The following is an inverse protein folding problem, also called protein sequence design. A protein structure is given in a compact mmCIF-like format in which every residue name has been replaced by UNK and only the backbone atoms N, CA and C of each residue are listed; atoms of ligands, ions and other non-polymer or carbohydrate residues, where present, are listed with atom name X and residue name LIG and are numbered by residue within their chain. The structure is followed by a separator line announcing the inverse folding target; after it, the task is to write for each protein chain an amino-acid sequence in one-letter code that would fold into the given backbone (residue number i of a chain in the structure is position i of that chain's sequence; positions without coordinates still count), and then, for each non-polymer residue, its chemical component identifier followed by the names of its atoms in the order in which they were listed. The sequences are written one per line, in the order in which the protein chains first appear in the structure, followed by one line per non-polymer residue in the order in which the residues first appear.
data_IF_151473545201
#
_entry.id   IF_151473545201
#
_cell.length_a   1.000
_cell.length_b   1.000
_cell.length_c   1.000
_cell.angle_alpha   90.00
_cell.angle_beta   90.00
_cell.angle_gamma   90.00
#
_symmetry.space_group_name_H-M   'P 1'
#
loop_
_entity.id
_entity.type
_entity.pdbx_description
1 polymer ?
#
# COMPACT_ATOMS: atom_id res chain seq x y z
N UNK A 1 18.79 23.03 15.45
CA UNK A 1 18.59 23.05 13.66
C UNK A 1 18.38 21.92 13.09
N UNK A 2 16.66 22.79 12.91
CA UNK A 2 15.92 21.43 12.34
C UNK A 2 16.35 21.29 10.82
N UNK A 3 17.01 20.03 10.40
CA UNK A 3 17.17 19.87 9.14
C UNK A 3 16.00 20.08 8.25
N UNK A 4 16.13 20.96 7.20
CA UNK A 4 15.77 21.32 6.14
C UNK A 4 15.17 20.52 5.46
N UNK A 5 14.26 19.01 5.60
CA UNK A 5 13.96 18.34 4.48
C UNK A 5 14.33 18.79 3.16
N UNK A 6 14.64 17.87 2.40
CA UNK A 6 14.79 18.13 0.99
C UNK A 6 13.04 18.66 0.48
N UNK A 7 13.49 19.68 -0.48
CA UNK A 7 11.84 19.91 -1.03
C UNK A 7 11.19 18.57 -1.71
N UNK A 8 11.76 17.66 -2.22
CA UNK A 8 11.61 16.38 -3.09
C UNK A 8 11.26 15.43 -1.65
N UNK A 9 11.37 15.70 -0.94
CA UNK A 9 10.93 15.23 0.53
C UNK A 9 9.61 15.51 1.12
N UNK A 10 8.49 14.21 0.79
CA UNK A 10 7.50 14.44 1.15
C UNK A 10 7.06 13.69 2.62
N UNK A 11 6.33 14.20 3.47
CA UNK A 11 5.71 13.79 4.53
C UNK A 11 4.28 13.86 4.78
N UNK A 12 3.79 12.87 5.87
CA UNK A 12 2.44 13.57 6.43
C UNK A 12 2.42 13.70 7.78
N UNK A 13 1.84 14.97 7.64
CA UNK A 13 1.77 15.77 9.08
C UNK A 13 0.25 15.68 9.52
N UNK A 14 0.44 15.16 11.30
CA UNK A 14 -0.78 14.83 11.88
C UNK A 14 -0.47 16.47 12.48
N UNK A 15 -1.55 17.12 12.68
CA UNK A 15 -1.58 18.62 13.65
C UNK A 15 -2.83 19.06 14.02
N UNK A 16 -2.59 20.07 15.15
CA UNK A 16 -3.59 20.45 16.07
C UNK A 16 -3.90 21.92 15.19
N UNK A 17 -5.04 22.32 15.40
CA UNK A 17 -5.28 23.60 14.31
C UNK A 17 -6.59 24.27 15.44
N UNK A 18 -7.50 25.50 15.20
CA UNK A 18 -8.38 26.11 15.83
C UNK A 18 -9.95 25.24 15.76
N UNK A 19 -9.58 24.36 14.82
CA UNK A 19 -10.69 23.48 14.52
C UNK A 19 -10.72 22.13 14.55
N UNK A 20 -9.32 21.55 15.30
CA UNK A 20 -9.37 20.21 15.34
C UNK A 20 -7.77 19.51 15.15
N UNK A 21 -7.99 18.70 15.30
CA UNK A 21 -6.82 17.43 14.60
C UNK A 21 -6.76 17.20 13.08
N UNK A 22 -6.25 17.57 12.17
CA UNK A 22 -6.19 17.71 11.04
C UNK A 22 -4.97 16.17 10.50
N UNK A 23 -4.79 15.51 9.08
CA UNK A 23 -3.51 15.05 8.90
C UNK A 23 -3.50 15.60 7.53
N UNK A 24 -2.27 16.16 6.88
CA UNK A 24 -1.64 17.20 5.77
C UNK A 24 -0.60 15.97 5.22
N UNK A 25 -0.70 16.33 4.03
CA UNK A 25 0.27 15.88 3.07
C UNK A 25 1.05 16.76 2.61
N UNK A 26 2.32 16.80 2.36
CA UNK A 26 3.04 17.73 1.70
C UNK A 26 3.94 17.46 0.38
N UNK A 27 3.52 15.80 -0.15
CA UNK A 27 3.19 15.40 -1.27
C UNK A 27 3.39 16.76 -2.38
N UNK A 28 4.01 16.67 -3.45
CA UNK A 28 3.94 17.47 -4.56
C UNK A 28 3.91 16.69 -6.09
N UNK A 29 3.18 16.82 -7.19
CA UNK A 29 3.05 16.48 -8.50
C UNK A 29 4.39 17.18 -9.37
N UNK A 30 5.52 16.24 -8.50
CA UNK A 30 7.04 16.61 -9.07
C UNK A 30 7.11 16.23 -10.53
N UNK A 31 6.33 15.13 -11.24
CA UNK A 31 6.59 14.27 -12.22
C UNK A 31 5.66 15.31 -13.39
N UNK A 32 4.50 15.99 -12.88
CA UNK A 32 4.00 17.27 -14.16
C UNK A 32 4.97 18.20 -14.17
N UNK A 33 5.87 18.60 -13.04
CA UNK A 33 6.65 19.30 -13.22
C UNK A 33 8.25 19.05 -14.10
N UNK A 34 8.66 17.71 -13.80
CA UNK A 34 10.24 17.58 -14.26
C UNK A 34 9.90 16.68 -15.42
N UNK A 35 8.73 16.18 -16.33
CA UNK A 35 8.56 15.98 -17.62
C UNK A 35 8.00 16.80 -18.45
N UNK A 36 7.57 17.47 -18.39
CA UNK A 36 6.66 18.85 -19.23
C UNK A 36 8.00 19.19 -20.07
N UNK A 37 7.38 18.89 -21.59
CA UNK A 37 7.93 19.27 -22.60
C UNK A 37 9.49 17.97 -23.04
N UNK A 38 9.53 17.49 -22.62
CA UNK A 38 9.98 16.38 -22.69
C UNK A 38 9.71 15.12 -23.25
N UNK A 39 10.71 14.07 -24.45
CA UNK A 39 9.85 13.16 -25.37
C UNK A 39 9.33 12.01 -24.15
N UNK A 40 8.61 11.74 -24.60
CA UNK A 40 8.08 10.34 -23.88
C UNK A 40 8.52 9.50 -23.19
N UNK A 41 9.79 9.15 -23.54
CA UNK A 41 10.92 7.84 -23.35
C UNK A 41 11.28 8.33 -22.28
N UNK A 42 11.22 9.36 -21.98
CA UNK A 42 11.96 10.05 -21.02
C UNK A 42 11.46 9.77 -19.46
N UNK A 43 10.40 9.29 -19.51
CA UNK A 43 9.45 9.05 -18.01
C UNK A 43 9.99 7.95 -17.42
N UNK A 44 9.99 6.54 -17.96
CA UNK A 44 10.07 5.26 -17.33
C UNK A 44 11.65 5.31 -17.11
N UNK A 45 11.92 5.96 -17.72
CA UNK A 45 13.81 6.35 -17.29
C UNK A 45 14.29 6.93 -16.01
N UNK A 46 13.28 7.92 -16.23
CA UNK A 46 13.67 9.34 -15.06
C UNK A 46 12.39 9.34 -13.66
N UNK A 47 11.30 8.66 -13.54
CA UNK A 47 10.79 8.07 -12.73
C UNK A 47 10.76 7.43 -11.77
N UNK A 48 11.74 6.47 -11.90
CA UNK A 48 12.52 5.23 -11.21
C UNK A 48 13.53 5.85 -10.09
N UNK A 49 13.96 7.08 -10.50
CA UNK A 49 14.96 7.84 -9.55
C UNK A 49 13.96 8.65 -8.83
N UNK A 50 13.26 9.18 -9.20
CA UNK A 50 12.00 10.09 -8.70
C UNK A 50 11.69 9.90 -7.16
N UNK A 51 10.70 8.58 -7.33
CA UNK A 51 10.23 7.64 -6.94
C UNK A 51 11.11 6.61 -6.30
N UNK A 52 12.26 6.53 -5.87
CA UNK A 52 13.28 5.03 -5.33
C UNK A 52 12.28 4.20 -4.70
N UNK A 53 11.56 4.40 -3.92
CA UNK A 53 10.99 3.54 -2.58
C UNK A 53 10.26 2.62 -3.26
N UNK A 54 9.57 2.68 -4.24
CA UNK A 54 8.99 2.17 -5.66
C UNK A 54 9.24 1.91 -7.15
N UNK A 55 10.19 2.45 -7.17
CA UNK A 55 10.80 3.01 -8.86
C UNK A 55 11.09 1.82 -9.64
N UNK A 56 10.43 0.46 -9.51
CA UNK A 56 10.34 -0.36 -11.08
C UNK A 56 8.72 -0.52 -10.49
N UNK A 57 8.16 0.07 -9.88
CA UNK A 57 6.52 -0.07 -10.14
C UNK A 57 6.28 1.57 -11.22
N UNK A 58 6.64 2.57 -10.45
CA UNK A 58 6.75 3.61 -11.68
C UNK A 58 7.36 3.53 -12.83
N UNK A 59 8.23 2.77 -13.09
CA UNK A 59 8.73 2.27 -14.22
C UNK A 59 7.97 1.35 -15.30
N UNK A 60 7.45 0.56 -14.50
CA UNK A 60 6.26 0.07 -15.08
C UNK A 60 5.16 0.77 -15.71
N UNK A 61 4.52 1.73 -14.88
CA UNK A 61 3.27 2.30 -14.98
C UNK A 61 3.48 3.58 -15.55
N UNK A 62 4.74 3.71 -15.80
CA UNK A 62 5.54 4.73 -16.82
C UNK A 62 5.56 4.29 -18.27
N UNK A 63 5.32 3.02 -18.75
CA UNK A 63 6.00 2.47 -19.71
C UNK A 63 4.33 2.11 -20.32
N UNK A 64 3.56 1.80 -19.45
CA UNK A 64 2.17 1.49 -19.83
C UNK A 64 0.98 2.85 -20.01
N UNK A 65 1.84 3.68 -19.72
CA UNK A 65 1.35 5.00 -20.12
C UNK A 65 1.74 5.24 -21.22
N UNK A 66 2.94 5.06 -21.62
CA UNK A 66 3.81 5.94 -23.03
C UNK A 66 3.14 5.28 -23.80
N UNK A 67 3.28 3.42 -23.75
CA UNK A 67 2.37 2.64 -24.69
C UNK A 67 1.22 2.97 -25.23
N UNK A 68 0.48 3.36 -24.27
CA UNK A 68 -0.88 3.72 -24.53
C UNK A 68 -1.13 5.24 -24.85
N UNK A 69 -0.53 6.11 -24.85
CA UNK A 69 -0.32 7.66 -25.44
C UNK A 69 0.15 7.44 -26.91
N UNK A 70 0.79 6.71 -27.54
CA UNK A 70 1.43 6.17 -28.73
C UNK A 70 1.04 5.30 -29.50
N UNK A 71 -0.60 4.85 -29.06
CA UNK A 71 -1.46 3.53 -29.84
C UNK A 71 -0.91 2.65 -30.27
N UNK A 72 0.10 2.58 -29.07
CA UNK A 72 0.89 0.82 -29.19
C UNK A 72 0.51 -0.03 -28.12
N UNK A 73 -0.13 -0.04 -26.72
CA UNK A 73 -1.40 -0.73 -26.28
C UNK A 73 -2.36 -0.54 -27.41
N UNK A 74 -3.40 -2.02 -27.36
CA UNK A 74 -4.24 -2.20 -27.91
C UNK A 74 -5.45 -0.57 -27.68
N UNK A 75 -5.75 -0.01 -28.42
CA UNK A 75 -6.80 0.88 -28.10
C UNK A 75 -8.45 0.57 -27.38
N UNK A 76 -8.47 1.28 -26.39
CA UNK A 76 -9.67 0.43 -25.56
C UNK A 76 -10.85 1.21 -26.59
N UNK A 77 -10.98 1.05 -28.00
CA UNK A 77 -11.99 2.27 -28.51
C UNK A 77 -13.43 0.78 -28.04
N UNK A 78 -13.73 1.28 -27.25
CA UNK A 78 -15.39 1.20 -26.81
C UNK A 78 -16.53 0.43 -27.14
N UNK A 79 -15.70 -1.45 -26.80
CA UNK A 79 -16.72 -2.08 -26.99
C UNK A 79 -16.67 -3.13 -25.84
N UNK A 80 -17.77 -3.36 -24.81
CA UNK A 80 -17.70 -4.00 -23.83
C UNK A 80 -17.57 -5.28 -23.73
N UNK A 81 -15.94 -5.43 -23.34
CA UNK A 81 -15.68 -6.73 -23.07
C UNK A 81 -13.97 -7.01 -23.59
N UNK A 82 -13.56 -5.68 -23.97
CA UNK A 82 -11.98 -5.84 -24.67
C UNK A 82 -10.70 -5.87 -23.28
N UNK A 83 -9.90 -6.78 -23.04
CA UNK A 83 -8.99 -7.91 -22.80
C UNK A 83 -7.68 -6.80 -22.11
N UNK A 84 -7.34 -6.78 -21.00
CA UNK A 84 -6.23 -6.17 -21.10
C UNK A 84 -5.18 -6.98 -21.54
N UNK A 85 -4.01 -6.44 -22.48
CA UNK A 85 -2.87 -7.56 -22.93
C UNK A 85 -2.11 -8.15 -21.61
N UNK A 86 -2.15 -9.25 -21.71
CA UNK A 86 -0.73 -9.87 -20.74
C UNK A 86 0.13 -9.00 -20.87
N UNK A 87 0.64 -8.64 -19.46
CA UNK A 87 2.16 -8.09 -18.84
C UNK A 87 3.20 -8.66 -19.61
N UNK A 88 4.28 -8.21 -19.80
CA UNK A 88 5.53 -8.75 -20.45
C UNK A 88 6.27 -9.53 -19.17
N UNK A 89 6.05 -10.94 -19.56
CA UNK A 89 6.72 -12.00 -18.48
C UNK A 89 7.79 -11.03 -17.33
N UNK A 90 8.69 -11.01 -17.70
CA UNK A 90 9.84 -10.01 -17.28
C UNK A 90 9.49 -9.08 -16.06
N UNK A 91 8.30 -8.37 -16.40
CA UNK A 91 7.65 -6.96 -16.06
C UNK A 91 7.12 -7.27 -15.05
N UNK A 92 6.03 -8.71 -15.48
CA UNK A 92 5.48 -9.03 -13.91
C UNK A 92 6.29 -9.97 -12.92
N UNK A 93 7.25 -10.42 -13.08
CA UNK A 93 8.27 -11.06 -12.38
C UNK A 93 9.01 -10.02 -11.34
N UNK A 94 9.61 -8.93 -12.12
CA UNK A 94 9.86 -7.67 -11.33
C UNK A 94 9.12 -7.14 -10.16
N UNK A 95 8.07 -6.39 -10.55
CA UNK A 95 7.09 -6.22 -9.76
C UNK A 95 6.37 -7.23 -9.10
N UNK A 96 6.62 -8.48 -8.83
CA UNK A 96 6.16 -9.49 -8.05
C UNK A 96 7.25 -9.31 -6.60
N UNK A 97 8.52 -9.70 -7.04
CA UNK A 97 9.68 -9.46 -6.69
C UNK A 97 10.12 -7.98 -5.69
N UNK A 98 9.65 -7.16 -6.42
CA UNK A 98 10.18 -5.72 -5.59
C UNK A 98 8.55 -6.02 -4.90
N UNK A 99 7.55 -6.10 -5.17
CA UNK A 99 6.79 -5.95 -4.00
C UNK A 99 6.39 -7.44 -2.65
N UNK A 100 6.95 -8.16 -2.87
CA UNK A 100 7.46 -9.56 -1.82
C UNK A 100 8.91 -8.89 -1.03
N UNK A 101 9.69 -8.29 -1.64
CA UNK A 101 10.98 -7.85 -0.50
C UNK A 101 10.18 -6.76 -0.17
N UNK A 102 9.30 -5.87 -0.48
CA UNK A 102 9.17 -4.18 0.01
C UNK A 102 8.18 -5.28 1.38
N UNK A 103 7.29 -6.04 1.45
CA UNK A 103 6.59 -6.71 2.45
C UNK A 103 7.64 -7.50 3.44
N UNK A 104 8.88 -8.22 2.95
CA UNK A 104 9.27 -8.39 3.61
C UNK A 104 10.98 -7.61 4.66
N UNK A 105 10.30 -6.65 3.84
CA UNK A 105 11.12 -5.45 4.43
C UNK A 105 10.20 -4.82 5.83
N UNK A 106 9.38 -4.93 4.85
CA UNK A 106 7.84 -4.05 6.12
C UNK A 106 7.75 -5.17 7.80
N UNK A 107 7.94 -6.47 7.11
CA UNK A 107 7.42 -7.27 8.65
C UNK A 107 9.62 -7.19 9.00
N UNK A 108 10.41 -7.15 8.40
CA UNK A 108 11.51 -7.64 9.79
C UNK A 108 12.11 -6.60 10.02
N UNK A 109 12.00 -4.76 9.70
CA UNK A 109 12.35 -3.70 9.62
C UNK A 109 11.26 -3.01 10.09
N UNK A 110 10.40 -2.99 10.16
CA UNK A 110 9.13 -2.12 10.69
C UNK A 110 8.11 -2.07 11.59
N UNK A 111 7.70 -3.90 11.25
CA UNK A 111 6.73 -4.56 12.26
C UNK A 111 7.14 -4.38 13.59
N UNK A 112 8.55 -4.57 14.15
CA UNK A 112 8.88 -4.46 14.86
C UNK A 112 9.02 -2.79 16.02
N UNK A 113 9.14 -1.75 14.78
CA UNK A 113 9.33 -0.85 15.79
C UNK A 113 7.80 -0.72 15.65
N UNK A 114 6.32 -0.88 14.96
CA UNK A 114 5.43 -0.58 15.48
C UNK A 114 4.56 -1.62 16.57
N UNK A 115 5.28 -2.19 16.77
CA UNK A 115 4.92 -3.36 18.04
C UNK A 115 5.32 -3.00 19.03
N UNK A 116 6.13 -1.89 19.27
CA UNK A 116 7.50 -1.25 20.33
C UNK A 116 5.66 -0.22 21.39
N UNK A 117 5.44 -0.50 22.77
CA UNK A 117 4.43 0.49 22.99
C UNK A 117 5.05 1.73 23.40
N UNK A 118 6.27 1.92 23.17
CA UNK A 118 6.86 3.07 23.63
C UNK A 118 8.85 3.28 23.29
N UNK A 119 9.58 4.12 23.27
CA UNK A 119 10.98 4.11 23.28
C UNK A 119 11.82 3.59 24.04
N UNK A 120 10.94 3.49 25.17
CA UNK A 120 11.82 2.85 26.57
C UNK A 120 10.94 1.25 26.73
N UNK A 121 9.91 1.09 26.22
CA UNK A 121 8.94 -0.38 26.52
C UNK A 121 9.25 -1.23 25.43
N UNK A 122 9.51 -2.55 26.04
CA UNK A 122 10.32 -3.98 25.56
C UNK A 122 8.96 -4.35 24.55
N UNK A 123 9.53 -4.63 23.51
CA UNK A 123 8.22 -5.09 22.30
C UNK A 123 7.93 -6.45 23.21
N UNK A 124 6.65 -7.04 22.54
CA UNK A 124 5.70 -8.31 22.98
C UNK A 124 6.36 -9.35 22.88
N UNK A 125 6.21 -10.18 23.82
CA UNK A 125 6.99 -11.45 23.95
C UNK A 125 7.50 -11.90 22.97
N UNK A 126 8.70 -12.22 22.34
CA UNK A 126 9.08 -12.76 21.16
C UNK A 126 8.73 -12.55 19.83
N UNK A 127 8.60 -11.08 20.25
CA UNK A 127 8.62 -10.06 19.02
C UNK A 127 9.85 -9.50 18.99
N UNK A 128 10.72 -9.10 17.81
CA UNK A 128 12.76 -8.41 18.01
C UNK A 128 12.09 -6.68 18.72
N UNK A 129 13.12 -6.32 19.18
CA UNK A 129 13.18 -5.03 19.61
C UNK A 129 13.63 -4.49 18.11
N UNK A 130 13.26 -3.48 18.49
CA UNK A 130 13.41 -2.13 17.17
C UNK A 130 14.93 -1.33 16.80
N UNK A 131 15.36 -1.72 18.05
CA UNK A 131 17.46 -1.59 18.36
C UNK A 131 17.77 -2.85 19.39
N UNK A 132 19.24 -2.40 18.68
CA UNK A 132 20.14 -3.00 19.30
C UNK A 132 20.31 -4.81 18.69
N UNK A 133 20.88 -5.51 19.49
CA UNK A 133 21.05 -7.05 18.54
C UNK A 133 19.97 -8.02 18.70
N UNK A 134 18.76 -7.47 19.31
CA UNK A 134 17.46 -8.31 18.63
C UNK A 134 17.28 -7.79 16.78
N UNK A 135 17.14 -6.55 16.78
CA UNK A 135 17.10 -5.63 15.46
C UNK A 135 18.27 -6.37 14.45
N UNK A 136 19.33 -6.17 15.34
CA UNK A 136 20.52 -6.94 14.38
C UNK A 136 20.86 -8.14 13.68
N UNK A 137 20.29 -8.67 14.49
CA UNK A 137 19.74 -10.65 14.35
C UNK A 137 18.09 -10.70 13.16
N UNK A 138 17.36 -9.98 13.36
CA UNK A 138 16.18 -9.59 12.23
C UNK A 138 16.62 -9.57 10.97
N UNK A 139 17.43 -8.31 10.64
CA UNK A 139 18.12 -7.72 9.83
C UNK A 139 19.18 -8.53 9.05
N UNK A 140 19.80 -9.56 9.76
CA UNK A 140 20.52 -10.52 9.17
C UNK A 140 19.81 -11.76 8.88
N UNK A 141 18.80 -12.00 9.41
CA UNK A 141 17.77 -13.49 9.35
C UNK A 141 16.99 -12.50 7.75
N UNK A 142 16.39 -11.23 7.84
CA UNK A 142 16.05 -11.10 6.04
C UNK A 142 17.18 -11.03 5.18
N UNK A 143 18.70 -10.48 5.30
CA UNK A 143 19.38 -10.87 5.01
C UNK A 143 19.95 -12.04 3.99
N UNK A 144 20.01 -13.07 5.02
CA UNK A 144 19.64 -14.60 4.48
C UNK A 144 18.68 -15.14 3.63
N UNK A 145 17.34 -14.44 3.08
CA UNK A 145 16.33 -14.53 2.52
C UNK A 145 16.90 -14.29 1.34
N UNK A 146 16.86 -15.36 0.13
CA UNK A 146 17.77 -15.61 -1.10
C UNK A 146 16.92 -14.63 -1.95
N UNK A 147 15.93 -14.07 -1.76
CA UNK A 147 14.62 -13.34 -2.31
C UNK A 147 15.84 -11.78 -2.21
N UNK A 148 16.03 -11.64 -1.57
CA UNK A 148 17.02 -10.23 -0.70
C UNK A 148 17.51 -9.74 -1.56
N UNK A 149 19.05 -10.85 -2.15
CA UNK A 149 19.69 -10.95 -3.25
C UNK A 149 19.68 -10.95 -4.50
N UNK A 150 18.40 -11.47 -4.87
CA UNK A 150 17.83 -12.17 -6.14
C UNK A 150 18.04 -10.61 -7.19
N UNK A 151 18.46 -10.65 -8.39
CA UNK A 151 18.08 -9.67 -9.47
C UNK A 151 16.31 -9.86 -9.78
N UNK A 152 15.79 -8.79 -11.15
CA UNK A 152 14.99 -9.09 -11.26
C UNK A 152 14.30 -10.36 -11.89
N UNK A 153 15.04 -11.02 -12.59
CA UNK A 153 15.18 -12.38 -13.43
C UNK A 153 15.76 -13.58 -12.80
N UNK A 154 15.04 -14.14 -11.43
CA UNK A 154 16.48 -15.10 -10.63
C UNK A 154 15.74 -16.63 -11.30
N UNK A 155 16.46 -17.49 -10.91
CA UNK A 155 16.50 -18.80 -11.34
C UNK A 155 15.26 -19.50 -10.39
N UNK A 156 14.86 -20.84 -10.98
CA UNK A 156 13.89 -21.42 -10.32
C UNK A 156 14.12 -21.85 -9.08
N UNK A 157 15.61 -22.23 -8.60
CA UNK A 157 16.24 -22.49 -7.85
C UNK A 157 16.15 -21.56 -6.45
N UNK A 158 16.41 -19.98 -7.05
CA UNK A 158 16.24 -19.06 -6.08
C UNK A 158 15.03 -18.83 -5.73
N UNK A 159 13.85 -18.57 -6.78
CA UNK A 159 12.63 -18.77 -6.45
C UNK A 159 12.12 -20.12 -5.52
N UNK A 160 12.59 -20.93 -5.32
CA UNK A 160 12.14 -21.85 -4.46
C UNK A 160 12.92 -22.21 -3.18
N UNK A 161 14.10 -21.84 -3.23
CA UNK A 161 14.97 -21.40 -2.10
C UNK A 161 14.01 -20.41 -1.06
N UNK A 162 13.73 -19.20 -1.58
CA UNK A 162 13.08 -17.84 -1.40
C UNK A 162 11.64 -18.05 -1.02
N UNK A 163 10.48 -19.18 -1.44
CA UNK A 163 9.74 -20.00 -1.00
C UNK A 163 9.42 -20.37 0.36
N UNK A 164 10.77 -21.75 0.50
CA UNK A 164 11.22 -22.93 1.74
C UNK A 164 11.39 -21.42 2.94
N UNK A 165 11.83 -20.39 2.70
CA UNK A 165 12.35 -19.40 3.27
C UNK A 165 11.30 -18.95 3.77
N UNK A 166 10.41 -18.34 3.17
CA UNK A 166 9.20 -17.88 3.22
C UNK A 166 8.11 -18.98 4.82
N UNK A 167 8.07 -19.89 4.13
CA UNK A 167 6.94 -20.92 4.67
C UNK A 167 7.48 -21.26 6.08
N UNK A 168 9.18 -21.27 6.45
CA UNK A 168 9.85 -21.31 7.94
C UNK A 168 9.91 -20.16 8.69
N UNK A 169 10.29 -18.72 8.06
CA UNK A 169 10.21 -17.84 8.64
C UNK A 169 8.83 -16.95 8.86
N UNK A 170 8.39 -16.98 7.77
CA UNK A 170 6.54 -16.13 7.85
C UNK A 170 5.69 -17.05 8.34
N UNK A 171 4.99 -18.09 8.06
CA UNK A 171 4.41 -18.80 7.81
C UNK A 171 4.26 -19.60 8.65
N UNK A 172 5.35 -20.39 8.97
CA UNK A 172 4.82 -21.54 9.67
C UNK A 172 4.18 -23.19 8.88
N UNK A 173 4.29 -23.24 7.64
CA UNK A 173 3.69 -24.01 7.11
C UNK A 173 3.79 -24.14 5.71
N UNK A 174 3.26 -24.86 4.92
CA UNK A 174 3.77 -24.80 3.62
C UNK A 174 2.88 -23.78 2.96
N UNK A 175 3.14 -23.12 1.93
CA UNK A 175 2.56 -21.67 1.63
C UNK A 175 1.63 -22.47 0.95
N UNK A 176 0.92 -23.35 -0.04
CA UNK A 176 -0.29 -24.27 -0.45
C UNK A 176 -1.72 -24.24 0.83
N UNK A 177 -1.05 -24.73 1.74
CA UNK A 177 -1.81 -25.38 2.85
C UNK A 177 -2.27 -23.74 3.43
N UNK A 178 -1.24 -22.83 3.50
CA UNK A 178 -1.88 -21.69 4.28
C UNK A 178 -2.76 -21.08 3.50
N UNK A 179 -2.07 -20.95 2.73
CA UNK A 179 -3.47 -20.10 1.49
C UNK A 179 -5.26 -21.02 1.15
N UNK A 180 -4.96 -21.90 1.14
CA UNK A 180 -6.23 -22.89 1.48
C UNK A 180 -6.91 -22.49 2.55
N UNK A 181 -5.93 -22.57 3.83
CA UNK A 181 -6.55 -22.30 4.90
C UNK A 181 -7.60 -20.65 4.92
N UNK A 182 -6.45 -19.93 4.18
CA UNK A 182 -6.61 -18.05 4.16
C UNK A 182 -8.13 -17.97 3.26
N UNK A 183 -8.05 -18.56 2.17
CA UNK A 183 -9.43 -18.86 1.58
C UNK A 183 -10.63 -19.26 2.16
N UNK A 184 -10.70 -20.54 2.75
CA UNK A 184 -12.09 -20.89 3.67
C UNK A 184 -12.42 -20.08 4.65
N UNK A 185 -11.57 -19.34 5.57
CA UNK A 185 -12.62 -18.10 5.99
C UNK A 185 -10.99 -17.30 6.60
N UNK A 186 -10.56 -16.53 6.16
CA UNK A 186 -9.76 -15.61 6.40
C UNK A 186 -9.56 -14.99 7.51
N UNK A 187 -11.02 -14.05 7.93
CA UNK A 187 -10.82 -13.59 9.59
C UNK A 187 -10.42 -14.58 11.32
N UNK A 188 -11.17 -15.72 10.44
CA UNK A 188 -11.26 -16.94 12.01
C UNK A 188 -10.17 -17.18 11.72
N UNK A 189 -9.48 -17.67 10.64
CA UNK A 189 -7.76 -18.00 10.00
C UNK A 189 -6.81 -17.49 10.56
N UNK A 190 -6.58 -15.90 10.64
CA UNK A 190 -6.09 -15.14 10.92
C UNK A 190 -5.82 -15.15 12.08
N UNK A 191 -6.75 -15.11 12.46
CA UNK A 191 -6.93 -14.54 14.23
C UNK A 191 -6.30 -15.96 15.03
N UNK A 192 -6.86 -17.28 15.02
CA UNK A 192 -6.11 -18.44 14.84
C UNK A 192 -4.84 -18.38 15.10
N UNK A 193 -3.92 -18.31 13.72
CA UNK A 193 -3.07 -18.40 13.08
C UNK A 193 -2.00 -17.53 14.07
N UNK A 194 -2.60 -16.18 14.18
CA UNK A 194 -1.56 -14.95 15.02
C UNK A 194 -1.87 -15.86 16.42
N UNK A 195 -2.79 -16.32 16.96
CA UNK A 195 -2.75 -17.14 18.69
C UNK A 195 -1.88 -18.24 18.83
N UNK A 196 -1.51 -18.93 17.57
CA UNK A 196 -0.14 -19.70 17.73
C UNK A 196 0.78 -19.41 18.30
N UNK A 197 1.39 -18.23 17.90
CA UNK A 197 2.35 -17.47 18.46
C UNK A 197 4.20 -18.70 17.90
N UNK A 198 3.92 -18.88 17.14
CA UNK A 198 4.85 -19.88 16.57
C UNK A 198 6.02 -18.91 16.60
N UNK A 199 5.91 -17.82 15.55
CA UNK A 199 7.23 -17.28 15.11
C UNK A 199 6.36 -15.98 15.25
N UNK A 200 7.98 -15.31 15.17
CA UNK A 200 7.60 -13.85 15.46
C UNK A 200 6.47 -12.91 14.59
N UNK A 201 6.47 -12.81 13.06
CA UNK A 201 5.31 -12.47 12.82
C UNK A 201 3.88 -13.02 13.34
N UNK A 202 3.53 -14.10 13.20
CA UNK A 202 2.02 -14.49 14.20
C UNK A 202 2.37 -13.48 15.39
N UNK A 203 3.01 -13.45 16.09
CA UNK A 203 3.40 -12.76 17.48
C UNK A 203 2.71 -11.54 17.07
N UNK A 204 3.59 -10.35 16.25
CA UNK A 204 3.45 -9.42 15.84
C UNK A 204 1.86 -9.18 15.48
N UNK A 205 1.19 -9.60 14.55
CA UNK A 205 -0.01 -9.91 14.13
C UNK A 205 -0.82 -10.13 14.74
N UNK A 206 -0.74 -10.91 16.24
CA UNK A 206 -1.44 -11.06 17.63
C UNK A 206 -1.80 -9.98 18.33
N UNK A 207 -0.49 -9.38 18.55
CA UNK A 207 -0.25 -7.58 19.21
C UNK A 207 -0.99 -6.41 18.22
N UNK A 208 -1.01 -6.68 17.20
CA UNK A 208 -1.65 -5.78 16.13
C UNK A 208 -3.28 -5.82 16.32
N UNK A 209 -3.72 -7.05 16.19
CA UNK A 209 -5.01 -7.64 16.43
C UNK A 209 -5.58 -6.80 17.93
N UNK A 210 -4.79 -6.57 18.75
CA UNK A 210 -5.33 -6.78 20.30
C UNK A 210 -5.44 -4.22 19.98
N UNK A 211 -4.38 -4.01 19.10
CA UNK A 211 -4.02 -2.48 18.99
C UNK A 211 -5.23 -1.86 18.11
N UNK A 212 -5.67 -3.07 17.47
CA UNK A 212 -6.43 -2.60 15.91
C UNK A 212 -7.65 -3.23 16.00
N UNK A 213 -8.09 -3.95 16.47
CA UNK A 213 -9.26 -5.16 16.61
C UNK A 213 -10.63 -4.20 17.22
N UNK A 214 -10.71 -4.03 17.62
CA UNK A 214 -11.90 -2.85 17.76
C UNK A 214 -12.14 -1.26 16.96
N UNK A 215 -10.86 -1.02 16.62
CA UNK A 215 -10.78 -0.03 15.18
C UNK A 215 -10.89 -0.22 14.33
N UNK A 216 -13.01 -0.24 13.69
CA UNK A 216 -13.67 -0.37 12.36
C UNK A 216 -13.48 0.33 11.68
N UNK A 217 -13.14 0.22 10.45
CA UNK A 217 -13.29 1.41 9.67
C UNK A 217 -14.43 1.29 8.08
N UNK A 218 -15.06 2.29 7.33
CA UNK A 218 -15.92 2.27 6.20
C UNK A 218 -14.90 1.66 5.38
N UNK A 219 -15.30 0.22 4.14
CA UNK A 219 -14.20 0.18 3.31
C UNK A 219 -14.66 0.56 2.22
N UNK A 220 -13.79 1.61 1.62
CA UNK A 220 -13.93 1.37 -0.53
C UNK A 220 -13.27 1.54 -0.77
N UNK A 221 -12.94 0.53 -1.20
CA UNK A 221 -11.80 0.15 -2.29
C UNK A 221 -11.57 0.43 -3.54
N UNK A 222 -10.65 0.67 -4.32
CA UNK A 222 -10.02 1.53 -5.66
C UNK A 222 -9.22 -0.38 -5.76
N UNK A 223 -10.23 -0.49 -7.37
CA UNK A 223 -9.87 -1.88 -8.02
C UNK A 223 -9.83 -1.79 -8.95
N UNK A 224 -8.40 -1.50 -10.41
CA UNK A 224 -8.18 -1.32 -11.15
C UNK A 224 -9.13 -2.64 -12.20
N UNK A 225 -9.42 -3.62 -11.90
CA UNK A 225 -9.74 -4.96 -12.44
C UNK A 225 -11.33 -5.01 -11.56
N UNK A 226 -12.07 -6.11 -12.08
CA UNK A 226 -13.15 -6.64 -11.84
C UNK A 226 -12.98 -7.78 -11.05
N UNK A 227 -13.20 -7.99 -10.25
CA UNK A 227 -13.22 -9.43 -9.45
C UNK A 227 -13.38 -10.40 -10.20
N UNK A 228 -12.56 -11.34 -11.09
CA UNK A 228 -13.16 -12.79 -11.28
C UNK A 228 -14.34 -13.10 -10.58
N UNK A 229 -15.44 -13.51 -10.87
CA UNK A 229 -16.25 -14.56 -9.69
C UNK A 229 -15.66 -16.03 -10.39
N UNK A 230 -14.72 -16.12 -9.47
CA UNK A 230 -14.09 -17.91 -9.73
C UNK A 230 -15.67 -18.41 -9.69
N UNK A 231 -16.20 -18.93 -10.95
CA UNK A 231 -17.04 -19.78 -11.01
C UNK A 231 -17.26 -21.01 -10.12
N UNK A 232 -17.60 -21.04 -9.23
CA UNK A 232 -17.95 -22.10 -7.87
C UNK A 232 -18.52 -23.64 -8.70
N UNK A 233 -17.35 -23.81 -9.19
CA UNK A 233 -17.52 -25.48 -9.41
C UNK A 233 -16.08 -26.64 -9.39
N UNK A 234 -16.22 -26.78 -8.48
CA UNK A 234 -15.16 -27.54 -8.22
C UNK A 234 -14.47 -28.71 -9.03
N UNK A 235 -13.42 -28.01 -9.67
CA UNK A 235 -12.43 -28.54 -10.34
C UNK A 235 -10.94 -28.13 -9.97
N UNK A 236 -9.99 -29.30 -9.03
CA UNK A 236 -9.34 -28.31 -8.48
C UNK A 236 -7.74 -28.50 -10.30
N UNK A 237 -8.09 -28.43 -11.29
CA UNK A 237 -7.28 -28.39 -12.06
C UNK A 237 -7.54 -27.52 -12.90
N UNK A 238 -7.90 -26.36 -12.74
CA UNK A 238 -8.32 -24.88 -13.84
C UNK A 238 -7.28 -24.14 -12.50
N UNK A 239 -6.22 -23.27 -13.46
CA UNK A 239 -5.90 -22.30 -12.69
C UNK A 239 -6.84 -21.34 -12.64
N UNK A 240 -7.40 -20.05 -11.68
CA UNK A 240 -7.55 -19.26 -11.69
C UNK A 240 -7.69 -17.93 -12.93
N UNK A 241 -8.44 -17.49 -13.49
CA UNK A 241 -7.95 -16.67 -14.65
C UNK A 241 -7.11 -15.87 -14.24
N UNK A 242 -6.00 -15.21 -14.33
CA UNK A 242 -4.92 -14.27 -14.20
C UNK A 242 -5.81 -13.15 -14.31
N UNK A 243 -5.33 -12.44 -13.00
CA UNK A 243 -6.08 -10.83 -12.73
C UNK A 243 -5.80 -10.09 -14.23
N UNK A 244 -4.63 -10.36 -15.34
CA UNK A 244 -4.34 -10.42 -16.77
C UNK A 244 -5.00 -10.23 -17.57
N UNK A 245 -6.30 -11.15 -17.47
CA UNK A 245 -7.44 -11.84 -18.40
C UNK A 245 -8.91 -10.62 -18.25
N UNK A 246 -8.57 -9.98 -16.99
CA UNK A 246 -10.23 -9.34 -16.53
C UNK A 246 -10.36 -8.19 -17.09
N UNK A 247 -11.47 -8.07 -17.77
CA UNK A 247 -11.60 -6.34 -18.41
C UNK A 247 -11.56 -5.28 -17.43
N UNK A 248 -10.70 -4.38 -17.97
CA UNK A 248 -10.29 -3.16 -16.90
C UNK A 248 -11.81 -2.27 -16.30
N UNK A 249 -11.97 -2.34 -14.68
CA UNK A 249 -12.94 -2.02 -14.39
C UNK A 249 -13.09 -0.46 -14.84
N UNK A 250 -14.49 -0.13 -15.03
CA UNK A 250 -15.35 1.20 -15.40
C UNK A 250 -14.18 2.35 -14.44
N UNK A 251 -13.83 2.42 -13.47
CA UNK A 251 -12.95 3.06 -12.93
C UNK A 251 -11.46 3.65 -13.36
N UNK A 252 -11.01 2.72 -13.88
CA UNK A 252 -9.80 3.55 -14.55
C UNK A 252 -10.22 3.93 -15.55
N UNK A 253 -11.23 4.65 -16.62
CA UNK A 253 -11.63 5.39 -17.53
C UNK A 253 -12.34 6.96 -17.11
N UNK A 254 -13.08 6.67 -15.47
CA UNK A 254 -13.04 7.69 -14.62
C UNK A 254 -11.80 8.40 -14.01
N UNK A 255 -11.25 7.39 -13.71
CA UNK A 255 -9.79 8.34 -13.11
C UNK A 255 -8.99 9.02 -14.36
N UNK A 256 -9.23 8.45 -15.58
CA UNK A 256 -8.20 9.32 -16.57
C UNK A 256 -9.11 10.07 -17.05
N UNK A 257 -10.20 10.32 -16.98
CA UNK A 257 -11.46 11.62 -17.22
C UNK A 257 -11.00 12.72 -15.72
N UNK A 258 -10.74 12.12 -14.43
CA UNK A 258 -10.68 13.07 -13.44
C UNK A 258 -9.04 13.67 -13.63
N UNK A 259 -8.01 12.75 -14.16
CA UNK A 259 -6.84 13.74 -13.75
C UNK A 259 -6.52 14.25 -15.14
N UNK A 260 -7.03 14.11 -16.31
CA UNK A 260 -7.65 14.84 -17.38
C UNK A 260 -8.18 16.74 -17.28
N UNK A 261 -9.22 16.49 -16.27
CA UNK A 261 -10.14 17.64 -15.95
C UNK A 261 -9.40 18.32 -14.62
N UNK A 262 -8.66 17.76 -13.77
CA UNK A 262 -8.60 18.29 -12.40
C UNK A 262 -7.12 18.05 -12.08
N UNK A 263 -6.22 18.70 -12.31
CA UNK A 263 -4.65 18.36 -11.86
C UNK A 263 -4.49 18.17 -10.30
N UNK A 264 -5.49 19.19 -9.40
CA UNK A 264 -5.95 18.85 -8.24
C UNK A 264 -6.18 17.55 -7.59
N UNK A 265 -6.51 16.45 -8.30
CA UNK A 265 -7.47 15.09 -8.24
C UNK A 265 -6.13 14.00 -8.14
N UNK A 266 -4.80 14.38 -8.59
CA UNK A 266 -3.99 13.36 -8.69
C UNK A 266 -3.41 13.40 -6.75
N UNK A 267 -3.49 14.30 -5.86
CA UNK A 267 -3.34 14.40 -4.70
C UNK A 267 -3.96 14.49 -4.00
N UNK A 268 -5.55 14.59 -4.13
CA UNK A 268 -6.81 14.28 -3.15
C UNK A 268 -7.67 13.50 -4.22
N UNK A 269 -7.65 12.27 -4.52
CA UNK A 269 -8.32 11.37 -5.15
C UNK A 269 -9.46 11.24 -4.54
N UNK A 270 -10.86 11.22 -5.07
CA UNK A 270 -12.04 10.46 -4.97
C UNK A 270 -12.98 9.56 -5.71
N UNK A 271 -13.22 8.35 -5.57
CA UNK A 271 -14.04 7.79 -6.52
C UNK A 271 -15.57 8.03 -5.98
N UNK A 272 -16.41 8.21 -7.22
CA UNK A 272 -17.49 8.45 -7.07
C UNK A 272 -17.96 9.72 -5.90
N UNK A 273 -17.40 10.90 -5.98
CA UNK A 273 -17.12 11.92 -5.18
C UNK A 273 -16.84 11.40 -3.60
N UNK A 274 -16.28 10.40 -3.04
CA UNK A 274 -15.89 9.58 -1.81
C UNK A 274 -14.33 9.31 -2.25
N UNK A 275 -13.85 9.49 -0.82
CA UNK A 275 -12.50 8.99 -0.45
C UNK A 275 -12.49 7.16 -0.50
N UNK A 276 -11.27 6.63 -1.00
CA UNK A 276 -11.26 5.57 -1.60
C UNK A 276 -9.80 4.82 -1.01
N UNK A 277 -9.44 3.82 -0.84
CA UNK A 277 -8.51 2.95 -0.21
C UNK A 277 -8.24 1.87 -1.43
N UNK A 278 -6.93 1.73 -1.13
CA UNK A 278 -5.94 0.72 -1.90
C UNK A 278 -4.76 -0.13 -1.21
N UNK A 279 -4.38 -1.24 -1.48
CA UNK A 279 -3.68 -2.15 -1.11
C UNK A 279 -3.84 -3.60 -0.95
N UNK A 280 -2.86 -4.22 -0.69
CA UNK A 280 -3.16 -6.01 0.14
C UNK A 280 -4.52 -6.41 0.12
N UNK A 281 -4.91 -5.35 1.13
CA UNK A 281 -6.23 -5.53 1.41
C UNK A 281 -7.74 -5.78 0.58
N UNK A 282 -7.42 -4.72 -0.91
CA UNK A 282 -8.15 -4.27 -1.75
C UNK A 282 -8.17 -5.35 -2.56
N UNK A 283 -6.99 -5.94 -3.45
CA UNK A 283 -7.18 -6.53 -4.70
C UNK A 283 -7.99 -7.31 -4.73
N UNK A 284 -8.53 -7.34 -5.98
CA UNK A 284 -9.96 -7.85 -6.72
C UNK A 284 -9.44 -9.50 -6.56
N UNK A 285 -8.11 -9.83 -7.16
CA UNK A 285 -7.47 -11.34 -7.44
C UNK A 285 -7.55 -11.90 -5.87
N UNK A 286 -7.45 -11.35 -4.69
CA UNK A 286 -8.00 -12.20 -3.32
C UNK A 286 -9.64 -11.63 -3.20
N UNK A 287 -9.67 -12.93 -3.17
CA UNK A 287 -11.50 -13.08 -3.03
C UNK A 287 -12.15 -13.20 -1.02
N UNK A 288 -11.00 -13.07 -0.29
CA UNK A 288 -11.36 -13.04 1.19
C UNK A 288 -10.25 -11.66 0.85
N UNK A 289 -10.11 -10.47 0.47
CA UNK A 289 -10.38 -9.07 0.51
C UNK A 289 -11.47 -8.79 0.10
N UNK A 290 -11.62 -8.23 1.43
CA UNK A 290 -13.16 -7.12 1.32
C UNK A 290 -14.30 -8.78 1.48
N UNK A 291 -13.91 -9.75 1.60
CA UNK A 291 -15.67 -11.00 1.66
C UNK A 291 -16.60 -10.27 2.21
N UNK A 292 -17.40 -9.84 1.68
CA UNK A 292 -18.71 -10.37 1.14
C UNK A 292 -19.98 -9.04 1.39
N UNK A 293 -19.76 -9.04 2.59
CA UNK A 293 -21.06 -8.43 3.34
C UNK A 293 -20.75 -7.52 4.40
N UNK A 294 -20.14 -6.79 5.11
CA UNK A 294 -19.44 -5.48 6.13
C UNK A 294 -19.22 -4.33 5.93
N UNK A 295 -19.99 -3.63 5.93
CA UNK A 295 -20.00 -1.97 5.29
C UNK A 295 -18.79 -1.86 6.15
N UNK A 296 -18.19 -1.96 7.53
CA UNK A 296 -17.34 -2.20 8.04
C UNK A 296 -16.20 -2.73 8.23
N UNK A 297 -14.93 -2.72 8.19
CA UNK A 297 -13.71 -4.02 8.31
C UNK A 297 -12.81 -3.62 10.15
N UNK A 298 -12.61 -4.66 9.99
CA UNK A 298 -11.68 -4.62 11.75
C UNK A 298 -10.09 -4.22 11.08
N UNK A 299 -9.35 -3.25 11.42
CA UNK A 299 -7.95 -2.10 10.67
C UNK A 299 -6.99 -3.17 10.72
N UNK A 300 -6.66 -4.28 11.54
CA UNK A 300 -5.62 -5.33 11.95
C UNK A 300 -5.94 -6.12 10.82
N UNK A 301 -6.98 -6.28 9.94
CA UNK A 301 -6.78 -7.68 8.99
C UNK A 301 -5.85 -6.64 7.72
N UNK A 302 -6.05 -5.71 7.48
CA UNK A 302 -4.57 -4.92 6.64
C UNK A 302 -3.38 -5.31 6.64
N UNK A 303 -2.93 -5.59 7.82
CA UNK A 303 -1.90 -6.65 8.02
C UNK A 303 -1.94 -7.90 8.20
N UNK A 304 -3.00 -8.60 7.87
CA UNK A 304 -2.97 -10.08 7.39
C UNK A 304 -2.96 -10.61 6.10
N UNK A 305 -3.63 -9.41 5.43
CA UNK A 305 -3.88 -9.65 4.18
C UNK A 305 -2.61 -9.19 3.18
N UNK A 306 -1.31 -8.76 4.16
CA UNK A 306 -0.27 -8.40 3.75
C UNK A 306 0.69 -10.18 3.71
N UNK A 307 0.52 -10.60 4.70
CA UNK A 307 1.19 -11.78 4.86
C UNK A 307 0.58 -12.90 4.02
N UNK A 308 -1.04 -12.48 3.71
CA UNK A 308 -1.52 -13.55 2.73
C UNK A 308 -1.00 -13.21 1.12
N UNK A 309 -0.67 -12.06 1.16
CA UNK A 309 -0.02 -11.27 -0.19
C UNK A 309 1.45 -12.19 0.07
N UNK A 310 1.87 -11.74 1.00
CA UNK A 310 3.44 -12.50 0.89
C UNK A 310 3.76 -14.11 0.55
N UNK A 311 2.31 -14.84 0.77
CA UNK A 311 2.50 -16.75 0.35
C UNK A 311 1.74 -16.45 -1.13
N UNK A 312 0.83 -15.67 -1.63
CA UNK A 312 0.68 -15.56 -3.04
C UNK A 312 1.76 -15.74 -3.44
N UNK A 313 2.26 -14.08 -3.12
CA UNK A 313 3.89 -13.93 -4.15
C UNK A 313 5.15 -14.85 -4.13
N UNK A 314 4.82 -15.20 -3.31
CA UNK A 314 6.09 -16.69 -2.77
C UNK A 314 5.57 -18.02 -3.71
N UNK A 315 4.31 -18.23 -3.72
CA UNK A 315 3.79 -19.49 -4.45
C UNK A 315 3.38 -19.52 -5.51
N UNK A 316 3.41 -20.48 -6.32
CA UNK A 316 2.94 -21.08 -8.04
C UNK A 316 2.16 -19.34 -8.71
N UNK A 317 2.25 -19.46 -9.28
CA UNK A 317 1.88 -18.33 -10.19
C UNK A 317 1.94 -16.65 -9.30
N UNK A 318 2.76 -16.44 -8.31
CA UNK A 318 2.76 -15.35 -8.11
C UNK A 318 3.12 -14.13 -8.66
N UNK A 319 3.56 -14.40 -10.07
CA UNK A 319 3.83 -13.35 -11.27
C UNK A 319 2.37 -12.84 -12.09
N UNK A 320 1.84 -13.51 -11.41
CA UNK A 320 0.36 -13.58 -11.99
C UNK A 320 -0.89 -12.75 -11.01
N UNK A 321 -0.38 -12.21 -9.76
CA UNK A 321 -1.11 -12.17 -8.23
C UNK A 321 -1.46 -10.56 -8.66
N UNK A 322 -0.29 -9.79 -9.26
CA UNK A 322 -0.19 -8.30 -9.42
C UNK A 322 -0.75 -8.07 -10.09
N UNK A 323 -2.39 -7.25 -10.58
CA UNK A 323 -2.71 -6.78 -11.97
C UNK A 323 -1.91 -5.38 -12.56
N UNK A 324 -2.25 -5.36 -13.47
CA UNK A 324 -1.53 -4.05 -14.33
C UNK A 324 -2.00 -4.09 -15.40
N UNK A 325 -1.81 -3.41 -16.04
CA UNK A 325 -2.04 -3.05 -17.68
C UNK A 325 -2.39 -1.06 -17.85
N UNK A 326 -2.62 -0.85 -19.18
CA UNK A 326 -2.51 0.43 -19.80
C UNK A 326 -3.71 0.28 -20.57
N UNK A 327 -4.57 1.78 -20.52
CA UNK A 327 -5.25 2.24 -21.23
C UNK A 327 -5.28 3.57 -21.94
N UNK A 328 -5.68 3.46 -23.43
CA UNK A 328 -5.74 4.53 -24.57
C UNK A 328 -6.96 5.58 -23.94
N UNK A 329 -6.97 6.46 -23.58
CA UNK A 329 -7.99 7.74 -22.75
C UNK A 329 -8.31 8.56 -23.72
N UNK A 330 -7.72 8.78 -24.92
CA UNK A 330 -7.74 9.70 -26.14
C UNK A 330 -6.97 9.69 -27.07
N UNK A 331 -6.88 10.61 -28.11
CA UNK A 331 -5.78 10.69 -29.27
C UNK A 331 -4.59 11.51 -28.37
N UNK A 332 -3.60 10.43 -28.56
CA UNK A 332 -2.08 11.05 -27.58
C UNK A 332 -2.25 11.12 -26.13
N UNK A 333 -3.28 10.44 -25.33
CA UNK A 333 -3.28 10.24 -24.64
C UNK A 333 -3.40 8.91 -23.92
N UNK A 334 -2.78 8.96 -22.29
CA UNK A 334 -2.48 7.57 -22.36
C UNK A 334 -2.45 6.88 -20.57
N UNK A 335 -3.16 6.14 -20.18
CA UNK A 335 -3.52 6.25 -18.72
C UNK A 335 -2.39 4.08 -18.63
N UNK A 336 -1.40 4.32 -17.66
CA UNK A 336 -0.82 2.97 -17.20
C UNK A 336 -0.77 2.72 -15.73
N UNK A 337 -0.70 1.56 -15.43
CA UNK A 337 -1.42 1.72 -14.28
C UNK A 337 -0.90 0.22 -13.73
N UNK A 338 -0.57 -0.07 -12.47
CA UNK A 338 -0.01 -1.30 -12.08
C UNK A 338 -0.36 -1.67 -10.73
N UNK A 339 -0.68 -2.86 -9.64
CA UNK A 339 -0.70 -2.87 -8.38
C UNK A 339 0.70 -2.94 -7.62
N UNK A 340 1.53 -2.50 -6.92
CA UNK A 340 2.33 -2.13 -5.75
C UNK A 340 2.26 -2.52 -4.46
N UNK A 341 3.12 -3.17 -3.94
CA UNK A 341 3.28 -3.33 -1.83
C UNK A 341 2.06 -2.26 -1.37
N UNK A 342 2.12 -1.31 -1.69
CA UNK A 342 1.21 -0.08 -1.26
C UNK A 342 -0.28 0.03 -1.93
N UNK A 343 -0.14 -0.55 -2.44
CA UNK A 343 -1.83 -0.47 -3.57
C UNK A 343 -1.93 -0.16 -5.13
N UNK A 344 -2.64 0.44 -5.80
CA UNK A 344 -2.51 0.71 -7.26
C UNK A 344 -2.39 1.79 -7.32
N UNK A 345 -0.92 1.95 -8.42
CA UNK A 345 -0.46 3.27 -8.83
C UNK A 345 -0.87 3.08 -10.26
N UNK A 346 -1.02 4.61 -10.56
CA UNK A 346 -1.74 5.11 -11.80
C UNK A 346 -0.89 6.27 -11.81
N UNK A 347 -0.60 6.35 -13.46
CA UNK A 347 0.26 7.52 -14.52
C UNK A 347 -0.40 7.75 -15.56
N UNK A 348 -1.11 8.93 -16.27
CA UNK A 348 -1.47 9.40 -17.44
C UNK A 348 -0.85 10.55 -17.58
N UNK A 349 -0.66 10.59 -18.98
CA UNK A 349 -0.25 11.46 -19.73
C UNK A 349 -0.94 11.70 -20.73
N UNK A 350 -0.62 13.18 -21.37
CA UNK A 350 -1.05 13.20 -23.09
C UNK A 350 0.08 13.91 -23.53
N UNK A 351 0.61 13.72 -24.86
CA UNK A 351 1.39 13.84 -25.98
C UNK A 351 0.87 15.16 -26.19
N UNK A 352 2.07 16.07 -27.12
CA UNK A 352 1.65 17.27 -28.09
C UNK A 352 2.18 16.27 -29.44
N UNK A 353 1.66 17.41 -30.56
CA UNK A 353 2.07 16.75 -31.87
C UNK A 353 3.61 16.31 -32.15
N UNK A 354 4.60 16.64 -31.44
CA UNK A 354 6.18 16.26 -31.41
C UNK A 354 6.34 15.08 -30.60
N UNK A 355 5.29 14.48 -30.13
CA UNK A 355 5.17 13.32 -29.15
C UNK A 355 5.93 13.60 -27.91
N UNK A 356 6.32 14.69 -27.63
CA UNK A 356 6.51 15.10 -26.03
C UNK A 356 5.30 15.40 -24.92
N UNK A 357 5.85 15.12 -23.84
CA UNK A 357 4.66 15.07 -23.10
C UNK A 357 4.08 16.28 -22.52
N UNK A 358 3.10 16.93 -22.71
CA UNK A 358 2.15 17.96 -22.50
C UNK A 358 1.45 17.91 -20.94
N UNK A 359 1.17 16.62 -21.15
CA UNK A 359 0.81 17.28 -19.57
C UNK A 359 1.04 15.35 -18.84
N UNK A 360 1.42 15.44 -17.45
CA UNK A 360 1.83 14.35 -16.80
C UNK A 360 1.09 14.46 -15.48
N UNK A 361 0.43 13.08 -14.89
CA UNK A 361 -0.12 13.20 -13.78
C UNK A 361 0.23 11.61 -12.61
N UNK A 362 0.25 11.53 -11.65
CA UNK A 362 0.77 10.56 -10.94
C UNK A 362 0.02 10.40 -10.15
N UNK A 363 -0.79 9.35 -10.11
CA UNK A 363 -1.86 9.22 -9.08
C UNK A 363 -1.20 7.84 -8.36
N UNK A 364 -0.78 7.98 -6.82
CA UNK A 364 0.12 6.74 -6.14
C UNK A 364 -0.96 6.26 -4.96
N UNK A 365 -0.92 5.46 -4.51
CA UNK A 365 -1.17 4.72 -3.21
C UNK A 365 -1.60 5.85 -2.43
N UNK A 366 -0.83 6.09 -1.91
CA UNK A 366 -0.89 7.51 -0.47
C UNK A 366 -2.11 7.92 -0.40
N UNK A 367 -1.78 8.85 -1.50
CA UNK A 367 -2.79 9.61 -2.09
C UNK A 367 -4.66 9.61 -1.81
N UNK A 368 -4.88 8.11 -2.18
CA UNK A 368 -5.88 7.70 -1.88
C UNK A 368 -6.10 7.07 0.06
N UNK A 369 -4.85 6.47 0.71
CA UNK A 369 -4.82 5.74 1.56
C UNK A 369 -4.92 6.71 2.71
N UNK A 370 -4.14 8.04 2.73
CA UNK A 370 -4.23 9.19 3.04
C UNK A 370 -4.80 10.58 2.65
N UNK A 371 -5.99 10.29 2.06
CA UNK A 371 -6.32 11.59 1.83
C UNK A 371 -7.50 12.18 3.26
N UNK A 372 -7.07 12.96 3.27
CA UNK A 372 -7.42 14.03 4.24
C UNK A 372 -9.31 14.03 4.73
N UNK A 373 -9.42 13.86 4.08
CA UNK A 373 -11.32 13.04 4.69
C UNK A 373 -11.09 11.60 4.82
N UNK A 374 -10.03 10.68 3.85
CA UNK A 374 -10.39 9.38 4.33
C UNK A 374 -9.87 8.51 5.67
N UNK A 375 -10.05 6.83 5.87
CA UNK A 375 -10.48 6.04 6.80
C UNK A 375 -8.82 6.46 7.70
N UNK A 376 -7.67 6.52 7.55
CA UNK A 376 -6.63 6.77 8.09
C UNK A 376 -6.75 8.17 8.82
N UNK A 377 -7.73 9.32 8.35
CA UNK A 377 -7.19 10.66 8.69
C UNK A 377 -8.20 10.82 9.43
N UNK A 378 -9.35 10.24 9.38
CA UNK A 378 -10.36 9.89 10.34
C UNK A 378 -10.13 9.27 11.40
N UNK A 379 -9.58 7.76 11.58
CA UNK A 379 -8.91 7.38 12.85
C UNK A 379 -8.06 8.05 13.42
N UNK A 380 -6.94 8.66 13.00
CA UNK A 380 -6.17 9.27 13.24
C UNK A 380 -6.55 10.81 14.33
N UNK A 381 -7.32 11.89 13.10
CA UNK A 381 -7.89 12.86 14.25
C UNK A 381 -9.07 12.11 15.30
N UNK A 382 -9.67 11.14 15.09
CA UNK A 382 -10.32 10.53 16.34
C UNK A 382 -9.43 10.23 17.38
N UNK A 383 -8.82 9.50 17.34
CA UNK A 383 -7.92 9.20 18.32
C UNK A 383 -6.69 10.19 18.93
N UNK A 384 -6.59 11.20 18.49
CA UNK A 384 -5.81 12.61 18.89
C UNK A 384 -6.76 13.13 19.44
N UNK A 385 -8.16 13.45 19.14
CA UNK A 385 -9.18 14.40 19.62
C UNK A 385 -9.64 13.92 21.13
N UNK A 386 -10.03 12.33 21.15
CA UNK A 386 -9.94 11.81 22.50
C UNK A 386 -8.91 11.88 23.23
N UNK A 387 -7.44 11.90 23.06
CA UNK A 387 -6.55 11.64 23.90
C UNK A 387 -6.52 13.21 24.73
N UNK A 388 -6.67 14.38 23.61
CA UNK A 388 -6.82 16.30 24.30
C UNK A 388 -7.86 15.94 25.11
N UNK A 389 -9.05 15.20 25.10
CA UNK A 389 -10.75 15.40 25.50
C UNK A 389 -10.21 15.17 27.13
N UNK A 390 -9.36 13.70 27.05
CA UNK A 390 -9.22 12.80 29.00
C UNK A 390 -8.46 13.59 29.70
N UNK A 391 -7.69 14.36 28.63
CA UNK A 391 -6.05 15.28 29.39
C UNK A 391 -6.98 16.66 30.22
N UNK A 392 -7.50 17.03 28.83
CA UNK A 392 -8.98 18.31 29.21
C UNK A 392 -9.91 17.83 30.63
N UNK A 393 -10.22 16.50 30.91
CA UNK A 393 -10.92 16.23 31.85
C UNK A 393 -10.04 15.78 33.13
N UNK A 394 -8.69 15.41 32.71
CA UNK A 394 -7.70 15.24 34.14
C UNK A 394 -7.57 16.47 34.41
N UNK A 395 -7.24 17.02 33.73
CA UNK A 395 -7.09 19.03 34.40
C UNK A 395 -7.82 19.74 35.14
N UNK A 396 -8.83 19.31 34.68
CA UNK A 396 -10.21 20.18 35.68
C UNK A 396 -10.24 19.23 36.67
N UNK A 397 -9.67 18.31 36.81
CA UNK A 397 -9.71 17.35 38.98
C UNK A 397 -8.29 17.62 39.72
N UNK A 398 -7.15 18.27 38.62
CA UNK A 398 -5.79 18.74 39.42
C UNK A 398 -5.56 20.14 38.98
N UNK A 399 -5.56 20.82 40.10
CA UNK A 399 -4.53 22.36 40.08
C UNK A 399 -3.38 22.09 39.94
N UNK A 400 -2.80 22.00 38.65
CA UNK A 400 -1.40 22.37 38.36
C UNK A 400 -0.95 21.68 37.38
N UNK A 401 0.17 22.55 36.84
CA UNK A 401 0.07 22.67 35.23
C UNK A 401 0.04 21.01 34.37
N UNK A 402 -1.13 21.13 33.51
CA UNK A 402 -0.89 19.85 32.63
C UNK A 402 -0.08 19.51 31.89
N UNK A 403 0.67 18.33 31.99
CA UNK A 403 1.02 17.79 30.47
C UNK A 403 0.32 17.52 29.51
N UNK A 404 1.03 17.91 28.27
CA UNK A 404 0.22 17.70 26.57
C UNK A 404 -0.20 16.37 26.79
N UNK A 405 -1.06 16.43 25.82
CA UNK A 405 -2.06 14.94 26.56
C UNK A 405 -1.37 13.62 25.40
N UNK A 406 -1.19 12.98 26.43
CA UNK A 406 -0.26 11.30 25.85
C UNK A 406 -1.11 10.44 25.10
N UNK A 407 -0.92 11.05 23.65
CA UNK A 407 -1.20 10.45 22.28
C UNK A 407 -0.55 9.28 22.73
N UNK A 408 -1.48 7.84 22.86
CA UNK A 408 -1.09 6.52 22.41
C UNK A 408 -0.19 6.82 20.95
N UNK A 409 1.46 6.60 20.78
CA UNK A 409 2.02 6.73 20.15
C UNK A 409 2.22 5.69 19.14
N UNK A 410 2.26 4.29 19.64
CA UNK A 410 2.02 3.18 19.66
C UNK A 410 1.31 2.53 18.92
N UNK A 411 -0.39 2.93 19.00
CA UNK A 411 -1.68 2.92 18.54
C UNK A 411 -1.47 3.92 16.86
N UNK A 412 -0.97 5.32 17.61
CA UNK A 412 -1.20 5.65 15.98
C UNK A 412 -0.25 5.72 15.26
N UNK A 413 0.90 4.98 15.03
CA UNK A 413 2.30 4.48 14.34
C UNK A 413 1.17 2.98 13.56
N UNK A 414 0.32 1.79 14.64
CA UNK A 414 -0.13 0.98 14.71
C UNK A 414 -1.28 1.43 13.06
N UNK A 415 -1.90 2.64 13.40
CA UNK A 415 -3.09 3.06 12.69
C UNK A 415 -2.80 3.18 11.72
N UNK A 416 -1.39 3.98 11.06
CA UNK A 416 -0.65 4.41 10.31
C UNK A 416 -0.35 3.46 9.02
N UNK A 417 0.71 2.37 10.17
CA UNK A 417 1.20 1.62 9.39
C UNK A 417 0.71 0.49 8.51
N UNK A 418 -1.08 0.49 9.43
CA UNK A 418 -2.11 -0.10 8.58
C UNK A 418 -2.22 -0.04 7.04
N UNK A 419 -2.08 1.55 6.94
CA UNK A 419 -2.45 1.84 5.35
C UNK A 419 -1.08 2.23 4.72
N UNK A 420 0.21 2.29 5.40
CA UNK A 420 1.07 1.73 4.48
C UNK A 420 1.54 3.37 3.82
N UNK A 421 2.05 4.26 4.43
CA UNK A 421 2.55 5.23 4.12
C UNK A 421 3.90 5.12 3.15
N UNK A 422 3.99 5.20 2.12
CA UNK A 422 5.85 5.44 1.51
C UNK A 422 6.39 6.87 1.85
N UNK A 423 5.79 7.66 2.83
CA UNK A 423 6.33 8.88 3.12
C UNK A 423 6.37 8.92 4.85
N UNK A 424 7.15 9.50 5.60
CA UNK A 424 7.44 9.90 6.84
C UNK A 424 5.94 10.50 7.36
N UNK A 425 5.92 9.98 8.75
CA UNK A 425 4.70 10.04 9.67
C UNK A 425 5.08 10.95 10.60
N UNK A 426 5.00 12.66 10.59
CA UNK A 426 5.14 13.43 11.57
C UNK A 426 4.12 14.25 12.42
N UNK A 427 4.10 14.22 13.78
CA UNK A 427 3.09 14.23 14.77
C UNK A 427 3.55 15.56 15.45
N UNK A 428 2.64 16.82 15.35
CA UNK A 428 3.26 18.01 15.51
C UNK A 428 2.80 18.02 16.81
N UNK A 429 3.49 18.62 18.17
CA UNK A 429 2.88 18.21 19.62
C UNK A 429 2.17 19.59 19.68
N UNK A 430 0.55 19.22 20.30
CA UNK A 430 0.01 20.57 20.76
C UNK A 430 0.67 21.41 21.42
N UNK A 431 1.10 22.66 20.58
CA UNK A 431 1.92 23.56 21.18
C UNK A 431 0.67 25.19 20.87
N UNK A 432 -0.34 24.34 21.76
CA UNK A 432 -0.94 26.31 22.21
C UNK A 432 0.06 26.70 23.20
N UNK A 433 1.22 27.51 22.39
CA UNK A 433 1.59 28.41 23.08
C UNK A 433 0.81 29.85 22.89
N UNK A 434 -0.14 30.08 24.12
CA UNK A 434 -0.61 31.48 23.65
C UNK A 434 0.30 32.18 23.31
N UNK A 435 0.75 33.02 22.52
CA UNK A 435 1.44 34.70 22.13
C UNK A 435 1.62 35.27 23.31
N UNK A 436 2.43 35.48 24.41
CA UNK A 436 2.89 36.07 25.21
C UNK A 436 3.52 37.20 24.51
#
# INVERSE_FOLDING_TARGET
MTATASPLEAALWLRADAAGWTLHSTRQEWATRLLRGRPAADAPRLLPSLYSLCGGAHGIAARHAVAAAQGVAPAAAAAPGERIAAPDGAAAQALRLDTLREHLRRLWLEAPRQAQPGPAQAPPPGVPAASGAAAAAAAAALAACPLMAAGDAPSTEVLAAGRRWVETHVLDAGVDEWLVAWAHDAPAFAARWAGSGGLWPARWLSAMRRHLGELRQPVQAVQAVKAVQAVNTAQPSQPAPTASEAPPAPVLQQLARSLRTSPAFALSPTLDGHPAETGCWTRAADPCAHAGSQAYAPLWMRHAARLAEVAHLAGPGGEHWLAQGALATGTREGLGWCEMARGLLVHWLALDEQGRIARYHVLAPTEWNFHPQGGAARLLTRLASAATAATSAAARVSEGAAAPPALDFAQTLAVAAAYDPCVALHIEPTAITPWQ
#
